data_IF_022402599538
#
_entry.id   IF_022402599538
#
_cell.length_a   1.000
_cell.length_b   1.000
_cell.length_c   1.000
_cell.angle_alpha   90.00
_cell.angle_beta   90.00
_cell.angle_gamma   90.00
#
_symmetry.space_group_name_H-M   'P 1'
#
loop_
_entity.id
_entity.type
_entity.pdbx_description
1 polymer ?
#
# COMPACT_ATOMS: atom_id res chain seq x y z
N UNK A 1 23.09 4.77 8.62
CA UNK A 1 21.99 3.14 7.70
C UNK A 1 20.94 2.15 8.39
N UNK A 2 21.55 1.59 9.59
CA UNK A 2 20.95 0.32 10.57
C UNK A 2 20.09 0.77 11.39
N UNK A 3 19.95 2.27 11.86
CA UNK A 3 18.65 2.67 12.65
C UNK A 3 17.80 2.74 11.53
N UNK A 4 17.93 3.04 10.26
CA UNK A 4 16.85 3.43 9.59
C UNK A 4 16.02 2.11 9.08
N UNK A 5 16.55 1.26 8.42
CA UNK A 5 16.07 -0.38 8.62
C UNK A 5 15.59 -1.15 9.70
N UNK A 6 16.30 -1.07 10.77
CA UNK A 6 15.14 -1.21 12.47
C UNK A 6 14.02 0.05 12.29
N UNK A 7 14.13 0.76 11.98
CA UNK A 7 13.07 1.65 12.26
C UNK A 7 12.06 1.30 11.18
N UNK A 8 12.32 0.80 9.88
CA UNK A 8 11.06 0.65 8.80
C UNK A 8 10.81 -0.41 9.01
N UNK A 9 11.40 -1.60 9.47
CA UNK A 9 11.65 -2.93 10.44
C UNK A 9 10.29 -2.86 11.79
N UNK A 10 10.41 -2.10 12.38
CA UNK A 10 9.51 -2.02 13.54
C UNK A 10 8.06 -1.34 12.54
N UNK A 11 7.98 -0.49 11.65
CA UNK A 11 7.12 0.14 11.18
C UNK A 11 5.78 -1.00 10.82
N UNK A 12 6.85 -1.99 10.20
CA UNK A 12 6.02 -3.25 9.76
C UNK A 12 5.31 -4.09 10.57
N UNK A 13 5.02 -3.93 11.59
CA UNK A 13 4.53 -4.86 12.95
C UNK A 13 3.50 -4.07 13.00
N UNK A 14 3.19 -2.35 12.81
CA UNK A 14 1.73 -2.63 13.32
C UNK A 14 0.99 -2.86 11.71
N UNK A 15 0.56 -2.53 10.49
CA UNK A 15 0.20 -3.92 9.74
C UNK A 15 -0.53 -4.70 10.31
N UNK A 16 0.94 -5.97 10.15
CA UNK A 16 0.94 -6.87 10.76
C UNK A 16 -0.21 -7.53 11.85
N UNK A 17 0.30 -6.61 13.04
CA UNK A 17 -0.41 -6.83 14.37
C UNK A 17 -2.19 -7.22 13.90
N UNK A 18 -2.45 -6.81 12.72
CA UNK A 18 -4.02 -7.28 12.22
C UNK A 18 -4.57 -8.52 11.87
N UNK A 19 -3.44 -8.97 11.02
CA UNK A 19 -3.37 -9.67 10.50
C UNK A 19 -3.97 -11.29 11.20
N UNK A 20 -3.29 -11.70 12.84
CA UNK A 20 -3.51 -12.74 13.43
C UNK A 20 -5.56 -12.55 13.42
N UNK A 21 -5.76 -11.87 13.30
CA UNK A 21 -7.34 -11.77 13.50
C UNK A 21 -8.21 -12.11 12.59
N UNK A 22 -7.29 -11.61 11.51
CA UNK A 22 -7.99 -12.16 9.66
C UNK A 22 -7.73 -13.45 9.42
N UNK A 23 -6.70 -14.18 10.02
CA UNK A 23 -6.44 -15.70 9.73
C UNK A 23 -6.82 -16.59 11.19
N UNK A 24 -7.61 -16.14 12.02
CA UNK A 24 -8.66 -16.84 13.14
C UNK A 24 -10.29 -16.45 12.30
N UNK A 25 -10.37 -15.96 11.83
CA UNK A 25 -11.83 -15.35 11.04
C UNK A 25 -12.10 -16.38 10.11
N UNK A 26 -10.82 -16.10 9.38
CA UNK A 26 -10.88 -16.91 8.11
C UNK A 26 -10.67 -18.31 8.31
N UNK A 27 -10.20 -18.65 9.40
CA UNK A 27 -9.48 -20.46 9.50
C UNK A 27 -11.31 -21.21 10.83
N UNK A 28 -11.72 -20.31 11.27
CA UNK A 28 -13.37 -20.90 11.53
C UNK A 28 -13.54 -20.78 10.27
N UNK A 29 -14.16 -20.22 9.49
CA UNK A 29 -14.83 -19.45 8.68
C UNK A 29 -14.49 -20.67 7.42
N UNK A 30 -13.40 -21.45 7.03
CA UNK A 30 -13.32 -22.41 6.20
C UNK A 30 -13.55 -23.91 7.50
N UNK A 31 -13.36 -23.63 8.56
CA UNK A 31 -13.65 -24.88 9.44
C UNK A 31 -15.45 -24.91 9.21
N UNK A 32 -16.32 -24.16 9.37
CA UNK A 32 -17.54 -24.33 9.16
C UNK A 32 -18.07 -24.66 7.96
N UNK A 33 -17.35 -23.89 6.65
CA UNK A 33 -17.88 -24.40 4.79
C UNK A 33 -16.34 -24.47 4.56
N UNK A 34 -15.86 -26.15 4.17
CA UNK A 34 -14.27 -26.38 3.62
C UNK A 34 -14.64 -26.18 2.04
N UNK A 35 -15.67 -26.35 1.47
CA UNK A 35 -15.43 -26.54 0.31
C UNK A 35 -15.83 -25.11 -0.38
N UNK A 36 -17.28 -24.90 0.14
CA UNK A 36 -18.23 -23.70 -0.67
C UNK A 36 -17.75 -22.71 -0.78
N UNK A 37 -16.36 -22.03 0.30
CA UNK A 37 -16.17 -20.69 0.45
C UNK A 37 -17.02 -19.71 0.83
N UNK A 38 -17.83 -20.37 1.73
CA UNK A 38 -19.16 -19.33 2.16
C UNK A 38 -20.64 -19.98 1.79
N UNK A 39 -20.86 -20.26 0.51
CA UNK A 39 -21.69 -20.61 -0.50
C UNK A 39 -22.69 -21.48 0.40
N UNK A 40 -22.13 -22.34 0.96
CA UNK A 40 -22.98 -23.19 1.82
C UNK A 40 -23.56 -22.84 2.65
N UNK A 41 -23.24 -21.83 3.64
CA UNK A 41 -23.48 -21.21 4.98
C UNK A 41 -22.89 -19.95 5.34
N UNK A 42 -24.31 -19.23 5.26
CA UNK A 42 -23.87 -17.34 5.96
C UNK A 42 -22.84 -16.99 6.69
N UNK A 43 -23.18 -18.09 7.86
CA UNK A 43 -22.17 -17.59 9.02
C UNK A 43 -20.69 -18.09 8.54
N UNK A 44 -20.21 -18.88 7.54
CA UNK A 44 -19.59 -19.22 7.04
C UNK A 44 -18.49 -17.94 5.99
N UNK A 45 -19.80 -17.80 5.31
CA UNK A 45 -19.50 -16.43 4.03
C UNK A 45 -18.78 -15.04 5.50
N UNK A 46 -19.77 -14.99 5.75
CA UNK A 46 -19.49 -13.74 6.75
C UNK A 46 -18.34 -13.65 7.67
N UNK A 47 -17.46 -14.92 7.77
CA UNK A 47 -16.56 -14.58 8.99
C UNK A 47 -15.27 -14.59 7.79
N UNK A 48 -15.48 -15.93 6.63
CA UNK A 48 -14.71 -15.43 5.42
C UNK A 48 -14.18 -13.85 4.98
N UNK A 49 -15.63 -13.83 4.86
CA UNK A 49 -15.39 -12.18 4.33
C UNK A 49 -15.04 -11.10 5.03
N UNK A 50 -15.20 -11.68 6.83
CA UNK A 50 -14.64 -10.21 7.44
C UNK A 50 -13.13 -10.56 7.70
N UNK A 51 -12.78 -11.80 7.97
CA UNK A 51 -11.06 -11.73 7.57
C UNK A 51 -9.97 -11.43 6.26
N UNK A 52 -10.84 -11.93 4.89
CA UNK A 52 -10.51 -11.37 3.38
C UNK A 52 -10.56 -9.90 3.90
N UNK A 53 -11.59 -8.85 4.23
CA UNK A 53 -11.08 -7.72 4.24
C UNK A 53 -10.25 -6.61 4.84
N UNK A 54 -8.97 -7.59 5.82
CA UNK A 54 -7.52 -7.35 6.11
C UNK A 54 -6.65 -7.76 5.23
N UNK A 55 -6.72 -9.42 4.82
CA UNK A 55 -5.96 -9.70 4.03
C UNK A 55 -5.94 -9.16 2.39
N UNK A 56 -7.09 -8.75 1.77
CA UNK A 56 -7.35 -8.38 0.78
C UNK A 56 -6.72 -6.85 0.58
N UNK A 57 -6.74 -6.16 1.45
CA UNK A 57 -6.57 -4.77 1.45
C UNK A 57 -4.69 -4.79 2.42
N UNK A 58 -3.95 -5.64 2.51
CA UNK A 58 -2.90 -5.64 3.13
C UNK A 58 -2.19 -4.43 2.67
N UNK A 59 -1.51 -4.79 1.35
CA UNK A 59 -0.88 -3.33 0.92
C UNK A 59 -1.45 -2.08 1.44
N UNK A 60 -2.89 -1.53 1.30
CA UNK A 60 -3.27 -0.59 2.12
C UNK A 60 -2.38 -0.39 3.91
N UNK A 61 -3.03 -1.56 4.08
CA UNK A 61 -2.28 -1.51 5.57
C UNK A 61 -1.10 -1.65 5.97
N UNK A 62 0.12 -1.97 5.05
CA UNK A 62 0.90 -1.55 5.00
C UNK A 62 1.74 -0.13 4.50
N UNK A 63 0.66 0.92 3.62
CA UNK A 63 1.24 2.10 3.03
C UNK A 63 0.59 2.98 4.47
N UNK A 64 -0.74 2.54 4.83
CA UNK A 64 -1.04 3.34 5.97
C UNK A 64 0.20 3.27 7.61
N UNK A 65 0.59 2.20 7.73
CA UNK A 65 1.09 1.53 8.70
C UNK A 65 2.81 1.94 8.58
N UNK A 66 3.48 1.97 7.19
CA UNK A 66 4.39 2.33 7.27
C UNK A 66 4.99 3.67 7.43
N UNK A 67 3.56 4.46 6.63
CA UNK A 67 3.73 5.98 6.78
C UNK A 67 3.71 6.95 8.51
N UNK A 68 2.77 5.97 8.91
CA UNK A 68 2.89 6.35 10.88
C UNK A 68 4.29 5.70 11.71
N UNK A 69 4.89 4.79 11.39
CA UNK A 69 5.86 3.94 12.15
C UNK A 69 7.10 4.88 11.57
N UNK A 70 7.26 5.02 10.39
CA UNK A 70 8.05 6.16 9.88
C UNK A 70 8.48 7.52 9.95
N UNK A 71 7.13 8.27 10.42
CA UNK A 71 7.19 9.44 10.90
C UNK A 71 7.47 9.72 11.99
N UNK A 72 8.12 11.22 11.99
CA UNK A 72 9.27 11.08 13.50
C UNK A 72 8.33 11.20 14.75
N UNK A 73 7.39 11.52 14.68
CA UNK A 73 6.20 11.68 15.74
C UNK A 73 4.96 10.81 15.73
N UNK A 74 5.14 9.55 14.83
CA UNK A 74 3.90 8.95 14.96
C UNK A 74 2.30 9.96 14.44
N UNK A 75 2.86 10.75 14.00
CA UNK A 75 1.09 11.54 13.77
C UNK A 75 0.15 11.22 12.21
N UNK A 76 -1.03 10.84 12.72
CA UNK A 76 -2.02 10.19 11.76
C UNK A 76 -2.03 11.17 10.69
N UNK A 77 -1.72 12.25 10.40
CA UNK A 77 -1.41 13.08 9.40
C UNK A 77 -0.20 12.46 8.05
N UNK A 78 0.60 11.46 8.54
CA UNK A 78 1.36 10.77 8.05
C UNK A 78 1.06 9.60 7.18
N UNK A 79 -0.22 9.45 8.39
CA UNK A 79 -1.09 7.94 7.54
C UNK A 79 -2.04 8.37 6.52
N UNK A 80 -2.34 9.67 6.58
CA UNK A 80 -3.42 10.16 5.40
C UNK A 80 -2.57 10.33 3.97
N UNK A 81 -0.87 11.19 4.77
CA UNK A 81 -0.10 11.00 3.45
C UNK A 81 0.16 9.25 2.82
N UNK A 82 0.44 8.37 3.60
CA UNK A 82 0.52 7.52 2.66
C UNK A 82 -0.82 6.73 2.36
N UNK A 83 -1.99 6.67 2.77
CA UNK A 83 -3.11 6.56 1.60
C UNK A 83 -3.19 7.65 0.70
N UNK A 84 -2.73 8.67 0.56
CA UNK A 84 -3.32 9.99 -0.46
C UNK A 84 -1.94 9.23 -1.43
N UNK A 85 -0.74 8.81 -1.31
CA UNK A 85 0.42 7.97 -1.39
C UNK A 85 0.26 6.29 -2.50
N UNK A 86 -0.61 6.06 -1.94
CA UNK A 86 -1.12 4.96 -2.71
C UNK A 86 -2.47 4.98 -3.48
N UNK A 87 -3.42 5.64 -3.20
CA UNK A 87 -4.51 6.35 -4.22
C UNK A 87 -4.20 6.40 -5.33
N UNK A 88 -3.22 7.51 -5.53
CA UNK A 88 -2.41 8.53 -6.43
C UNK A 88 -1.51 6.92 -7.41
N UNK A 89 -1.11 6.28 -6.59
CA UNK A 89 0.06 5.43 -7.60
C UNK A 89 -1.06 4.23 -8.01
N UNK A 90 -1.83 3.75 -7.32
CA UNK A 90 -2.55 2.47 -7.56
C UNK A 90 -3.39 2.65 -8.94
N UNK A 91 -4.07 4.09 -8.80
CA UNK A 91 -5.24 4.72 -9.92
C UNK A 91 -4.14 4.67 -11.30
N UNK A 92 -3.14 5.74 -10.96
CA UNK A 92 -2.35 5.96 -12.25
C UNK A 92 -1.59 4.39 -13.06
N UNK A 93 -1.49 3.52 -11.85
CA UNK A 93 -0.50 2.10 -12.59
C UNK A 93 -1.73 1.04 -12.61
N UNK A 94 -2.74 1.45 -12.68
CA UNK A 94 -3.73 0.00 -12.99
C UNK A 94 -3.78 0.10 -14.55
N UNK A 95 -4.34 -1.35 -14.64
CA UNK A 95 -4.10 -1.38 -15.69
C UNK A 95 -5.06 -0.79 -16.92
N UNK A 96 -6.11 -0.56 -16.39
CA UNK A 96 -6.89 0.31 -17.44
C UNK A 96 -6.18 1.90 -18.09
N UNK A 97 -5.44 2.70 -17.02
CA UNK A 97 -4.97 3.86 -16.90
C UNK A 97 -3.48 3.39 -17.45
N UNK A 98 -3.11 2.35 -17.79
CA UNK A 98 -1.85 2.70 -18.20
C UNK A 98 -2.31 1.91 -19.85
N UNK A 99 -3.58 1.10 -20.10
CA UNK A 99 -3.56 0.79 -21.74
C UNK A 99 -4.03 2.13 -22.16
N UNK A 100 -4.96 2.81 -21.30
CA UNK A 100 -5.10 4.48 -21.74
C UNK A 100 -4.04 5.33 -22.28
N UNK A 101 -3.10 5.18 -21.56
CA UNK A 101 -1.64 6.34 -21.78
C UNK A 101 -1.01 5.68 -22.89
N UNK A 102 -0.84 4.18 -23.17
CA UNK A 102 0.06 3.67 -24.04
C UNK A 102 -0.86 3.53 -25.17
N UNK A 103 -2.22 3.36 -25.68
CA UNK A 103 -3.28 2.84 -26.52
C UNK A 103 -2.82 1.37 -26.96
N UNK A 104 -2.48 0.87 -25.86
CA UNK A 104 -2.24 -0.76 -26.08
C UNK A 104 -2.71 -1.58 -24.43
N UNK A 105 -2.96 -2.61 -24.68
CA UNK A 105 -2.70 -3.54 -23.58
C UNK A 105 -1.81 -3.48 -22.83
N UNK A 106 -1.91 -3.01 -21.60
CA UNK A 106 -1.07 -2.89 -20.36
C UNK A 106 -0.24 -4.02 -20.08
N UNK A 107 0.60 -3.99 -19.47
CA UNK A 107 1.73 -5.07 -19.33
C UNK A 107 0.81 -6.13 -17.74
N UNK A 108 1.12 -6.86 -17.78
CA UNK A 108 0.32 -7.76 -16.89
C UNK A 108 1.00 -7.97 -15.04
N UNK A 109 2.12 -7.15 -15.23
CA UNK A 109 2.85 -6.69 -14.20
C UNK A 109 1.37 -5.36 -13.39
N UNK A 110 0.67 -4.82 -14.34
CA UNK A 110 -0.04 -3.62 -13.67
C UNK A 110 -1.47 -4.07 -13.04
N UNK A 111 -1.56 -5.64 -13.37
CA UNK A 111 -2.91 -6.25 -12.68
C UNK A 111 -2.34 -6.68 -11.40
N UNK A 112 -1.20 -6.70 -11.01
CA UNK A 112 -0.76 -6.83 -10.05
C UNK A 112 0.21 -5.93 -9.33
N UNK A 113 -0.12 -4.11 -9.37
CA UNK A 113 -0.02 -3.31 -8.64
C UNK A 113 0.18 -3.26 -7.48
N UNK A 114 -1.02 -4.04 -6.73
CA UNK A 114 -1.85 -3.23 -5.53
C UNK A 114 -0.85 -4.84 -4.76
N UNK A 115 0.24 -4.43 -4.52
CA UNK A 115 1.40 -5.36 -3.59
C UNK A 115 1.81 -4.67 -2.43
N UNK A 116 1.86 -5.57 -1.55
CA UNK A 116 2.60 -5.17 0.14
C UNK A 116 3.93 -4.13 -0.60
N UNK A 117 4.78 -4.12 -0.95
CA UNK A 117 5.96 -4.08 -1.99
C UNK A 117 5.48 -2.61 -2.61
N UNK A 118 4.35 -2.23 -3.09
CA UNK A 118 4.22 -1.00 -3.36
C UNK A 118 3.13 -0.45 -2.41
N UNK A 119 3.15 -0.83 -1.68
CA UNK A 119 2.54 -0.21 -0.22
C UNK A 119 3.59 0.38 0.83
N UNK A 120 4.35 -0.31 0.98
CA UNK A 120 5.36 0.24 1.98
C UNK A 120 6.31 1.34 1.22
N UNK A 121 6.67 1.27 -0.17
CA UNK A 121 6.77 2.28 -0.89
C UNK A 121 6.17 3.30 -0.67
N UNK A 122 4.63 3.47 -1.15
CA UNK A 122 3.62 4.66 -0.89
C UNK A 122 3.84 5.03 0.71
N UNK A 123 3.70 4.56 1.97
CA UNK A 123 4.43 4.21 3.20
C UNK A 123 5.46 5.44 3.42
N UNK A 124 6.21 5.02 2.28
CA UNK A 124 7.95 5.87 2.78
C UNK A 124 7.55 6.63 2.25
N UNK A 125 7.08 6.98 1.24
CA UNK A 125 6.68 8.33 0.35
C UNK A 125 5.85 9.30 1.65
N UNK A 126 4.90 8.70 1.85
CA UNK A 126 3.56 9.57 2.79
C UNK A 126 5.01 10.04 4.01
N UNK A 127 5.45 9.09 4.71
CA UNK A 127 6.31 9.53 5.65
C UNK A 127 7.48 10.37 5.55
N UNK A 128 8.37 10.64 4.20
CA UNK A 128 9.39 11.34 4.04
C UNK A 128 8.92 12.89 3.78
N UNK A 129 7.66 12.43 2.87
CA UNK A 129 6.70 14.00 2.68
C UNK A 129 6.49 14.82 4.10
N UNK A 130 5.72 14.32 5.20
CA UNK A 130 5.13 14.08 6.45
C UNK A 130 6.59 14.88 7.51
N UNK A 131 7.77 13.87 7.09
CA UNK A 131 9.08 14.26 7.79
C UNK A 131 9.79 15.53 7.98
N UNK A 132 9.61 15.92 5.92
CA UNK A 132 10.21 17.07 5.62
C UNK A 132 9.42 18.11 5.53
N UNK A 133 7.89 18.23 5.11
CA UNK A 133 6.88 19.34 4.95
C UNK A 133 5.87 19.68 5.72
N UNK A 134 5.87 18.77 7.03
CA UNK A 134 4.92 18.64 8.27
C UNK A 134 4.91 20.46 8.85
N UNK A 135 6.25 21.19 9.02
CA UNK A 135 6.31 22.88 9.44
C UNK A 135 6.71 23.47 7.78
N UNK A 136 6.44 23.22 6.66
CA UNK A 136 6.22 24.34 5.99
C UNK A 136 5.27 25.62 5.72
N UNK A 137 5.77 26.27 5.40
CA UNK A 137 4.64 27.61 5.41
C UNK A 137 4.70 28.03 4.07
N UNK A 138 3.68 28.39 3.28
CA UNK A 138 3.36 28.62 2.26
C UNK A 138 3.00 30.30 2.29
N UNK A 139 3.10 31.08 1.06
CA UNK A 139 2.79 31.90 1.01
C UNK A 139 1.49 32.67 1.40
N UNK A 140 1.62 33.53 1.44
CA UNK A 140 -0.46 33.85 2.45
C UNK A 140 -0.99 33.56 1.48
N UNK A 141 -1.89 33.70 0.10
CA UNK A 141 -2.38 33.20 -0.46
C UNK A 141 -3.10 31.64 -0.28
N UNK A 142 -1.87 30.92 0.00
CA UNK A 142 -1.85 29.15 0.17
C UNK A 142 -1.46 28.70 1.53
N UNK A 143 -1.86 30.22 3.15
CA UNK A 143 -1.71 30.06 3.95
C UNK A 143 -1.95 28.85 4.81
N UNK A 144 -3.93 28.67 4.36
CA UNK A 144 -4.59 27.64 4.77
C UNK A 144 -3.95 25.78 4.78
N UNK A 145 -3.30 26.44 3.88
CA UNK A 145 -2.26 24.81 3.18
C UNK A 145 -1.20 24.32 4.03
N UNK A 146 -0.50 25.62 4.47
CA UNK A 146 0.77 25.17 5.67
C UNK A 146 0.55 24.25 6.70
N UNK A 147 1.62 23.92 6.89
CA UNK A 147 2.16 22.97 8.12
C UNK A 147 1.72 21.45 7.97
N UNK A 148 1.08 20.86 8.85
CA UNK A 148 0.85 19.69 8.16
C UNK A 148 -0.40 19.44 7.17
N UNK A 149 -1.13 20.70 6.72
CA UNK A 149 -2.24 20.50 5.71
C UNK A 149 -1.72 20.12 4.03
N UNK A 150 -0.39 21.09 4.05
CA UNK A 150 0.39 20.58 3.11
C UNK A 150 1.02 19.13 2.40
N UNK A 151 0.95 18.23 3.48
CA UNK A 151 1.66 17.25 3.43
C UNK A 151 1.01 15.87 2.50
N UNK A 152 -0.72 16.46 2.41
CA UNK A 152 -1.02 15.72 2.18
C UNK A 152 -0.49 16.09 0.34
N UNK A 153 -0.83 17.38 -0.12
CA UNK A 153 -0.93 17.82 -1.27
C UNK A 153 0.42 17.49 -2.18
N UNK A 154 1.40 17.08 -1.14
CA UNK A 154 2.96 17.59 -1.49
C UNK A 154 3.52 16.02 -2.07
N UNK A 155 2.92 15.23 -0.99
CA UNK A 155 2.60 13.57 -1.18
C UNK A 155 1.99 13.27 -2.25
N UNK A 156 0.80 13.75 -3.15
CA UNK A 156 0.40 13.55 -4.11
C UNK A 156 1.01 13.94 -5.28
N UNK A 157 1.47 15.34 -5.35
CA UNK A 157 2.91 15.83 -6.33
C UNK A 157 3.96 14.54 -6.29
N UNK A 158 4.77 14.68 -5.23
CA UNK A 158 5.69 13.09 -5.37
C UNK A 158 5.03 11.70 -5.82
N UNK A 159 4.09 11.28 -5.70
CA UNK A 159 3.42 10.19 -6.14
C UNK A 159 3.16 10.24 -7.41
N UNK A 160 2.72 11.24 -7.87
CA UNK A 160 2.71 11.33 -9.45
C UNK A 160 4.09 11.25 -10.25
N UNK A 161 4.98 12.11 -9.42
CA UNK A 161 6.66 11.62 -9.96
C UNK A 161 6.98 10.31 -9.68
N UNK A 162 6.64 9.41 -8.99
CA UNK A 162 6.86 8.47 -8.45
C UNK A 162 5.82 7.15 -9.51
N UNK A 163 5.20 7.61 -9.53
CA UNK A 163 4.36 6.90 -10.74
C UNK A 163 5.10 6.62 -11.80
N UNK A 164 5.41 7.79 -12.38
CA UNK A 164 6.23 7.70 -13.94
C UNK A 164 7.07 7.19 -13.75
N UNK A 165 8.08 6.98 -12.57
CA UNK A 165 9.41 6.40 -12.31
C UNK A 165 8.44 4.53 -12.60
N UNK A 166 7.48 4.51 -11.59
CA UNK A 166 6.92 2.73 -11.85
C UNK A 166 6.25 2.10 -12.86
N UNK A 167 5.96 3.45 -13.58
CA UNK A 167 5.81 2.95 -14.88
C UNK A 167 6.24 1.88 -16.08
N UNK A 168 7.45 2.80 -15.66
CA UNK A 168 8.84 1.73 -16.63
C UNK A 168 9.56 1.48 -15.22
N UNK A 169 9.29 1.14 -14.24
CA UNK A 169 10.54 0.08 -13.64
C UNK A 169 9.32 -1.35 -12.87
N UNK A 170 8.07 -0.71 -12.88
CA UNK A 170 7.40 -2.10 -11.90
C UNK A 170 7.54 -3.99 -12.66
N UNK A 171 7.11 -3.08 -14.31
CA UNK A 171 7.08 -4.31 -15.37
C UNK A 171 8.57 -5.48 -15.25
N UNK A 172 10.03 -4.96 -14.92
CA UNK A 172 11.13 -5.57 -14.80
C UNK A 172 11.13 -5.46 -13.14
N UNK A 173 10.27 -5.13 -12.59
CA UNK A 173 10.59 -5.33 -10.85
C UNK A 173 10.05 -6.93 -10.69
N UNK A 174 8.49 -6.89 -11.23
CA UNK A 174 7.17 -7.97 -11.23
C UNK A 174 8.22 -9.03 -12.01
N UNK A 175 8.51 -8.85 -13.15
CA UNK A 175 9.15 -10.34 -14.00
C UNK A 175 10.08 -10.67 -13.43
N UNK A 176 11.25 -9.94 -12.23
CA UNK A 176 12.34 -10.40 -11.65
C UNK A 176 11.07 -11.40 -10.43
N UNK A 177 10.33 -10.87 -9.73
CA UNK A 177 9.44 -11.24 -8.98
C UNK A 177 8.90 -12.70 -8.94
N UNK A 178 8.68 -12.76 -10.42
CA UNK A 178 7.65 -13.46 -10.97
C UNK A 178 9.33 -15.12 -10.85
N UNK A 179 10.17 -14.60 -12.02
CA UNK A 179 11.37 -15.71 -12.28
C UNK A 179 11.44 -16.27 -11.21
N UNK A 180 11.65 -15.39 -9.72
CA UNK A 180 12.24 -15.66 -8.44
C UNK A 180 11.37 -16.73 -7.76
N UNK A 181 10.32 -16.48 -7.94
CA UNK A 181 8.80 -17.08 -7.24
C UNK A 181 8.80 -18.94 -8.33
N UNK A 182 8.81 -18.67 -9.64
CA UNK A 182 9.05 -20.12 -10.14
C UNK A 182 10.41 -20.99 -9.49
N UNK A 183 11.47 -20.27 -9.52
CA UNK A 183 12.66 -20.74 -9.17
C UNK A 183 12.41 -21.70 -7.65
N UNK A 184 11.91 -20.70 -6.63
CA UNK A 184 11.19 -21.50 -5.25
C UNK A 184 10.95 -22.90 -5.92
N UNK A 185 9.66 -22.83 -6.09
CA UNK A 185 8.50 -23.77 -7.10
C UNK A 185 9.45 -25.28 -8.00
N UNK A 186 9.83 -24.47 -8.54
CA UNK A 186 10.92 -25.77 -9.39
C UNK A 186 12.17 -26.41 -8.60
N UNK A 187 12.13 -26.25 -7.12
CA UNK A 187 13.02 -26.59 -6.15
C UNK A 187 12.63 -27.81 -4.68
#
# INVERSE_FOLDING_TARGET
>A
MMKYLQRLGKSLMLPVACLPVAGILMGIGYWIDHDGWGANNVAAAFLIKAGGSLIDNMALLFAIGVAVGMAIDNDGTAALAGLVSWLVITTLLSSGAVAMFTGAEADPAFDHIQTQFIGIVCGLIGAACYNKFRNSKLPDFLAFFSGKRSVAIVTAGVSIVASLILFFVWPFVYGALVVFGKAIIST
#
